data_IF_222671714082
#
_entry.id   IF_222671714082
#
_cell.length_a   1.000
_cell.length_b   1.000
_cell.length_c   1.000
_cell.angle_alpha   90.00
_cell.angle_beta   90.00
_cell.angle_gamma   90.00
#
_symmetry.space_group_name_H-M   'P 1'
#
loop_
_entity.id
_entity.type
_entity.pdbx_description
1 polymer ?
#
# COMPACT_ATOMS: atom_id res chain seq x y z
N UNK A 1 7.43 10.29 10.65
CA UNK A 1 5.93 10.03 10.27
C UNK A 1 5.52 10.40 12.16
N UNK A 2 4.05 10.36 12.18
CA UNK A 2 3.41 10.98 13.42
C UNK A 2 3.06 9.64 14.03
N UNK A 3 2.50 9.03 15.22
CA UNK A 3 2.02 8.14 16.08
C UNK A 3 0.52 7.97 14.46
N UNK A 4 -0.19 8.80 14.32
CA UNK A 4 -1.19 8.68 13.73
C UNK A 4 -0.89 8.33 12.32
N UNK A 5 -0.16 8.74 11.96
CA UNK A 5 0.44 7.58 10.24
C UNK A 5 0.25 6.38 10.25
N UNK A 6 1.70 6.01 11.43
CA UNK A 6 1.84 4.59 11.80
C UNK A 6 1.03 3.68 11.94
N UNK A 7 -0.27 4.10 12.93
CA UNK A 7 -1.30 3.71 13.52
C UNK A 7 -2.73 3.24 12.28
N UNK A 8 -2.81 4.51 11.16
CA UNK A 8 -3.20 4.03 9.91
C UNK A 8 -2.61 3.19 9.43
N UNK A 9 -1.64 3.16 8.64
CA UNK A 9 -0.46 2.31 8.22
C UNK A 9 -0.41 0.73 8.68
N UNK A 10 -0.75 0.31 9.92
CA UNK A 10 -1.03 -0.37 10.46
C UNK A 10 -2.45 -1.46 10.31
N UNK A 11 -3.23 -0.10 10.84
CA UNK A 11 -4.53 -0.92 10.45
C UNK A 11 -5.04 -1.04 8.99
N UNK A 12 -4.46 -0.36 8.17
CA UNK A 12 -5.01 -0.65 6.73
C UNK A 12 -3.92 -1.83 6.31
N UNK A 13 -2.80 -1.87 6.99
CA UNK A 13 -1.88 -3.38 6.89
C UNK A 13 -2.73 -4.89 7.35
N UNK A 14 -3.54 -4.81 8.30
CA UNK A 14 -4.03 -5.56 8.97
C UNK A 14 -5.60 -6.17 8.17
N UNK A 15 -6.28 -5.02 7.26
CA UNK A 15 -7.27 -4.78 7.23
C UNK A 15 -7.04 -5.72 5.97
N UNK A 16 -6.04 -5.54 5.21
CA UNK A 16 -5.88 -5.96 3.86
C UNK A 16 -5.37 -7.49 4.21
N UNK A 17 -4.58 -7.75 4.98
CA UNK A 17 -4.03 -9.27 5.60
C UNK A 17 -5.36 -10.19 5.54
N UNK A 18 -6.16 -9.35 6.31
CA UNK A 18 -7.65 -10.12 7.18
C UNK A 18 -8.43 -10.52 5.24
N UNK A 19 -8.78 -9.24 4.72
CA UNK A 19 -9.49 -9.53 3.23
C UNK A 19 -8.47 -10.92 2.64
N UNK A 20 -6.84 -11.14 2.38
CA UNK A 20 -6.26 -12.00 1.91
C UNK A 20 -6.72 -13.35 2.25
N UNK A 21 -6.26 -13.47 3.75
CA UNK A 21 -6.56 -14.65 4.47
C UNK A 21 -8.10 -15.21 3.91
N UNK A 22 -9.30 -14.08 4.16
CA UNK A 22 -10.52 -14.93 4.08
C UNK A 22 -10.66 -14.93 2.13
N UNK A 23 -9.84 -14.38 1.34
CA UNK A 23 -9.86 -14.78 -0.11
C UNK A 23 -9.19 -16.04 -0.28
N UNK A 24 -7.86 -16.27 0.18
CA UNK A 24 -7.53 -17.76 0.22
C UNK A 24 -8.02 -18.83 0.53
N UNK A 25 -8.89 -18.66 2.00
CA UNK A 25 -9.70 -19.95 2.44
C UNK A 25 -11.43 -20.08 1.13
N UNK A 26 -11.71 -19.18 0.38
CA UNK A 26 -13.33 -19.01 0.09
C UNK A 26 -13.07 -18.55 -1.40
N UNK A 27 -11.63 -18.84 -1.98
CA UNK A 27 -11.70 -19.01 -3.86
C UNK A 27 -12.18 -17.23 -3.94
N UNK A 28 -11.13 -16.70 -3.43
CA UNK A 28 -11.67 -14.77 -3.56
C UNK A 28 -13.47 -14.47 -4.10
N UNK A 29 -13.90 -14.59 -2.67
CA UNK A 29 -15.68 -13.95 -3.03
C UNK A 29 -15.53 -12.30 -3.39
N UNK A 30 -16.39 -11.85 -3.82
CA UNK A 30 -16.20 -10.83 -4.00
C UNK A 30 -16.08 -9.45 -2.39
N UNK A 31 -16.48 -9.96 -1.51
CA UNK A 31 -16.63 -9.32 -0.23
C UNK A 31 -15.21 -9.21 0.63
N UNK A 32 -14.33 -10.73 -0.14
CA UNK A 32 -12.76 -10.19 0.75
C UNK A 32 -11.97 -9.21 -0.48
N UNK A 33 -12.70 -8.89 -1.87
CA UNK A 33 -12.03 -7.79 -2.36
C UNK A 33 -12.12 -6.37 -2.05
N UNK A 34 -13.72 -6.32 -1.46
CA UNK A 34 -14.00 -5.57 -0.84
C UNK A 34 -13.15 -4.68 0.39
N UNK A 35 -12.81 -5.71 1.14
CA UNK A 35 -12.02 -5.66 2.23
C UNK A 35 -10.62 -4.96 2.16
N UNK A 36 -9.90 -5.91 1.42
CA UNK A 36 -8.77 -5.38 0.68
C UNK A 36 -8.67 -4.26 -0.08
N UNK A 37 -9.82 -3.82 -0.98
CA UNK A 37 -9.65 -2.66 -1.83
C UNK A 37 -10.28 -1.36 -1.00
N UNK A 38 -10.97 -1.62 0.17
CA UNK A 38 -10.95 -0.45 1.70
C UNK A 38 -9.83 -0.62 2.11
N UNK A 39 -8.54 -1.38 2.50
CA UNK A 39 -7.40 -0.91 2.95
C UNK A 39 -6.71 -0.48 1.75
N UNK A 40 -6.61 -1.06 0.70
CA UNK A 40 -5.61 0.41 -0.51
C UNK A 40 -6.27 1.40 -0.42
N UNK A 41 -7.62 1.55 -0.39
CA UNK A 41 -8.21 2.73 -0.96
C UNK A 41 -7.91 4.02 0.53
N UNK A 42 -7.80 2.96 1.89
CA UNK A 42 -7.56 3.89 3.13
C UNK A 42 -5.88 4.97 2.70
N UNK A 43 -5.02 3.14 2.44
CA UNK A 43 -3.56 3.66 2.16
C UNK A 43 -3.43 4.90 0.93
N UNK A 44 -3.61 4.73 -0.27
CA UNK A 44 -4.01 5.93 -1.22
C UNK A 44 -4.49 7.35 -0.87
N UNK A 45 -5.11 7.43 -0.15
CA UNK A 45 -6.22 8.29 0.72
C UNK A 45 -5.39 9.13 2.05
N UNK A 46 -4.46 7.98 2.48
CA UNK A 46 -3.67 8.61 3.70
C UNK A 46 -2.30 9.36 3.18
N UNK A 47 -1.54 8.49 1.60
CA UNK A 47 -0.66 9.43 0.60
C UNK A 47 -0.70 10.21 0.21
N UNK A 48 -2.27 10.59 0.09
CA UNK A 48 -2.31 11.60 -0.78
C UNK A 48 -2.98 12.92 -0.18
N UNK A 49 -3.77 12.97 1.13
CA UNK A 49 -4.51 13.76 1.66
C UNK A 49 -3.46 15.17 2.03
N UNK A 50 -2.23 14.81 2.75
CA UNK A 50 -0.93 15.77 2.88
C UNK A 50 -0.47 16.58 2.02
N UNK A 51 -0.77 15.71 0.04
CA UNK A 51 0.05 16.45 -0.60
C UNK A 51 -1.43 17.49 -1.19
N UNK A 52 -2.58 17.23 -0.92
CA UNK A 52 -4.48 18.01 -1.46
C UNK A 52 -3.76 19.06 -0.39
N UNK A 53 -3.44 19.10 0.80
CA UNK A 53 -3.65 20.57 1.30
C UNK A 53 -2.10 21.02 1.65
N UNK A 54 -1.35 21.30 0.70
CA UNK A 54 -0.07 22.08 0.57
C UNK A 54 -0.46 22.22 -1.22
N UNK A 55 -0.26 23.88 -0.99
CA UNK A 55 0.25 24.72 -2.00
C UNK A 55 1.31 25.07 -1.66
N UNK A 56 2.44 24.60 -1.18
CA UNK A 56 3.53 24.74 -0.68
C UNK A 56 4.79 24.28 -0.88
N UNK A 57 4.46 22.57 -1.36
CA UNK A 57 5.16 21.30 -1.70
C UNK A 57 5.95 22.49 -2.63
N UNK A 58 6.54 23.33 -2.57
CA UNK A 58 7.98 23.58 -3.97
C UNK A 58 9.23 22.59 -3.73
N UNK A 59 8.61 21.62 -4.73
CA UNK A 59 9.67 20.76 -4.66
C UNK A 59 11.31 21.09 -4.55
N UNK A 60 11.55 20.29 -2.65
CA UNK A 60 12.11 20.63 -2.04
C UNK A 60 12.46 19.42 -1.25
N UNK A 61 11.75 17.95 -1.79
CA UNK A 61 12.14 16.90 -1.34
C UNK A 61 13.40 16.74 -1.01
N UNK A 62 13.96 16.30 -0.21
CA UNK A 62 15.59 16.17 -0.13
C UNK A 62 15.64 14.83 -0.80
N UNK A 63 16.50 15.14 -2.48
CA UNK A 63 16.68 14.20 -3.30
C UNK A 63 17.51 13.14 -2.69
N UNK A 64 16.87 11.97 -1.57
CA UNK A 64 17.09 10.98 -1.15
C UNK A 64 16.30 9.63 -1.89
N UNK A 65 17.34 9.06 -2.72
CA UNK A 65 16.83 8.18 -3.84
C UNK A 65 15.87 6.65 -2.51
N UNK A 66 16.07 6.78 -1.58
CA UNK A 66 15.35 6.11 -0.45
C UNK A 66 13.79 6.02 -0.50
N UNK A 67 13.75 8.00 -0.20
CA UNK A 67 11.76 8.69 -0.25
C UNK A 67 11.13 7.91 -1.55
N UNK A 68 12.36 8.73 -2.62
CA UNK A 68 11.50 7.80 -4.15
C UNK A 68 11.89 6.98 -4.38
N UNK A 69 11.97 5.91 -3.89
CA UNK A 69 12.00 4.12 -3.83
C UNK A 69 10.82 3.43 -3.08
N UNK A 70 10.89 4.63 -1.82
CA UNK A 70 9.46 4.00 -1.28
C UNK A 70 8.44 4.56 -1.98
N UNK A 71 8.22 6.02 -2.20
CA UNK A 71 7.01 6.55 -3.27
C UNK A 71 6.86 5.30 -4.72
N UNK A 72 8.37 5.58 -5.28
CA UNK A 72 7.81 4.28 -6.48
C UNK A 72 6.90 2.64 -6.01
N UNK A 73 7.29 1.97 -5.15
CA UNK A 73 6.84 1.00 -4.34
C UNK A 73 5.46 1.16 -3.90
N UNK A 74 5.13 2.15 -3.16
CA UNK A 74 3.79 2.51 -3.12
C UNK A 74 2.50 2.29 -4.25
N UNK A 75 3.19 3.40 -5.29
CA UNK A 75 2.57 3.42 -6.81
C UNK A 75 2.27 1.94 -7.47
N UNK A 76 3.65 0.67 -7.28
CA UNK A 76 3.55 0.05 -7.83
C UNK A 76 2.26 -1.32 -7.48
N UNK A 77 2.35 -1.07 -5.83
CA UNK A 77 1.52 -1.86 -5.11
C UNK A 77 0.12 -1.55 -5.90
N UNK A 78 -0.37 -0.11 -5.82
CA UNK A 78 -2.09 -0.03 -6.14
C UNK A 78 -1.89 -0.04 -7.83
N UNK A 79 -0.97 -0.09 -8.58
CA UNK A 79 -0.93 -0.59 -10.11
C UNK A 79 -1.11 -2.29 -10.14
N UNK A 80 -0.23 -3.23 -8.93
CA UNK A 80 -0.10 -4.26 -8.65
C UNK A 80 -1.71 -4.81 -8.60
N UNK A 81 -2.49 -4.17 -7.50
CA UNK A 81 -3.68 -4.25 -6.66
C UNK A 81 -4.68 -4.29 -8.04
N UNK A 82 -4.41 -3.30 -8.83
CA UNK A 82 -5.61 -3.48 -10.17
C UNK A 82 -5.45 -4.31 -10.75
N UNK A 83 -4.24 -4.63 -11.38
CA UNK A 83 -4.02 -5.90 -11.86
C UNK A 83 -4.55 -7.05 -11.42
N UNK A 84 -4.47 -7.60 -9.93
CA UNK A 84 -4.85 -8.17 -9.00
C UNK A 84 -6.66 -8.20 -9.56
N UNK A 85 -7.35 -7.01 -9.62
CA UNK A 85 -8.55 -7.39 -9.36
C UNK A 85 -9.15 -7.50 -11.49
N UNK A 86 -8.02 -7.05 -11.93
CA UNK A 86 -8.60 -7.51 -13.41
C UNK A 86 -8.26 -9.12 -13.66
N UNK A 87 -7.15 -9.51 -13.00
CA UNK A 87 -6.91 -11.31 -12.86
C UNK A 87 -8.19 -12.09 -12.48
N UNK A 88 -8.52 -11.58 -10.98
CA UNK A 88 -9.76 -11.93 -10.44
C UNK A 88 -11.15 -11.74 -11.59
N UNK A 89 -11.25 -10.73 -12.17
CA UNK A 89 -12.71 -10.78 -13.20
C UNK A 89 -12.58 -11.74 -13.91
N UNK A 90 -11.45 -12.10 -14.88
CA UNK A 90 -11.12 -12.97 -15.50
C UNK A 90 -10.96 -14.26 -14.97
N UNK A 91 -11.22 -14.52 -13.96
CA UNK A 91 -11.67 -16.16 -13.03
C UNK A 91 -10.19 -16.81 -12.67
N UNK A 92 -9.30 -16.27 -12.85
CA UNK A 92 -7.64 -16.80 -12.94
C UNK A 92 -6.87 -16.66 -11.30
N UNK A 93 -7.94 -17.18 -10.45
CA UNK A 93 -8.11 -17.03 -9.06
C UNK A 93 -6.63 -17.70 -8.75
N UNK A 94 -5.77 -18.48 -9.31
CA UNK A 94 -4.25 -18.72 -8.90
C UNK A 94 -3.45 -17.43 -9.18
N UNK A 95 -3.50 -17.00 -9.51
CA UNK A 95 -2.79 -15.98 -10.54
C UNK A 95 -2.99 -14.93 -9.85
N UNK A 96 -4.47 -14.63 -9.29
CA UNK A 96 -4.87 -13.28 -8.22
C UNK A 96 -3.92 -13.77 -6.97
N UNK A 97 -4.32 -15.22 -6.53
CA UNK A 97 -3.73 -15.36 -5.31
C UNK A 97 -2.21 -15.31 -5.14
N UNK A 98 -1.49 -15.11 -5.84
CA UNK A 98 0.29 -14.80 -7.00
C UNK A 98 0.56 -13.58 -6.58
N UNK A 99 -0.34 -12.69 -7.00
CA UNK A 99 -0.27 -10.93 -6.77
C UNK A 99 -0.84 -10.87 -5.79
N UNK A 100 -1.47 -11.40 -5.07
CA UNK A 100 -1.87 -10.54 -3.47
C UNK A 100 -0.78 -10.79 -2.69
N UNK A 101 0.00 -12.08 -2.80
CA UNK A 101 1.14 -12.25 -2.09
C UNK A 101 2.35 -11.34 -2.40
N UNK A 102 2.42 -11.66 -3.39
CA UNK A 102 3.69 -10.51 -3.93
C UNK A 102 3.57 -8.77 -3.58
N UNK A 103 2.10 -8.39 -3.33
CA UNK A 103 1.61 -7.45 -3.12
C UNK A 103 2.12 -7.40 -1.53
N UNK A 104 1.80 -7.98 -0.56
CA UNK A 104 2.03 -8.13 0.83
C UNK A 104 3.50 -8.47 1.22
N UNK A 105 4.30 -9.05 0.20
CA UNK A 105 5.93 -8.87 0.40
C UNK A 105 5.79 -7.59 -0.33
N UNK A 106 5.96 -6.30 -1.07
CA UNK A 106 6.27 -5.81 -1.45
C UNK A 106 6.14 -4.36 -1.00
N UNK A 107 4.41 -4.53 -0.17
CA UNK A 107 4.24 -3.41 0.89
C UNK A 107 4.68 -3.47 2.09
N UNK A 108 5.44 -4.81 2.71
CA UNK A 108 6.04 -4.87 3.73
C UNK A 108 7.15 -4.09 3.45
N UNK A 109 8.37 -4.34 2.31
CA UNK A 109 9.08 -3.36 1.88
C UNK A 109 9.22 -2.33 2.31
N UNK A 110 8.17 -1.52 0.95
CA UNK A 110 7.77 -0.10 1.36
C UNK A 110 7.74 0.43 2.71
N UNK A 111 7.03 -0.23 3.83
CA UNK A 111 6.93 -0.03 4.96
C UNK A 111 8.06 0.01 5.53
N UNK A 112 8.99 -0.88 5.69
CA UNK A 112 10.62 -0.74 5.80
C UNK A 112 11.41 0.29 5.20
N UNK A 113 11.23 0.40 4.23
CA UNK A 113 11.62 1.74 3.78
C UNK A 113 11.08 3.28 3.81
N UNK A 114 10.21 3.38 4.27
CA UNK A 114 9.59 4.50 4.85
C UNK A 114 10.20 4.83 6.01
N UNK A 115 9.82 3.51 7.36
CA UNK A 115 10.43 3.49 8.44
C UNK A 115 11.88 3.92 8.58
N UNK A 116 12.89 3.80 7.70
CA UNK A 116 14.20 3.78 7.49
C UNK A 116 13.89 5.16 6.86
N UNK A 117 13.81 5.59 6.54
CA UNK A 117 13.96 6.73 5.61
C UNK A 117 13.57 7.64 6.55
N UNK A 118 12.50 7.74 7.18
CA UNK A 118 11.91 8.53 8.72
C UNK A 118 12.63 8.43 10.08
N UNK A 119 13.29 7.29 10.10
CA UNK A 119 14.25 7.62 11.45
C UNK A 119 15.76 7.80 11.00
N UNK A 120 16.41 7.30 9.71
CA UNK A 120 17.60 7.83 9.21
C UNK A 120 17.95 9.51 9.00
N UNK A 121 17.40 9.99 8.57
CA UNK A 121 17.21 11.76 7.89
C UNK A 121 16.45 12.23 9.19
N UNK A 122 17.15 12.95 9.75
CA UNK A 122 17.12 13.85 10.96
C UNK A 122 16.12 14.90 9.85
N UNK A 123 15.08 15.21 9.99
CA UNK A 123 14.31 16.43 9.37
C UNK A 123 15.18 17.27 10.41
N UNK A 124 16.49 18.08 9.32
CA UNK A 124 17.09 19.36 9.65
C UNK A 124 15.97 20.66 8.55
#
# INVERSE_FOLDING_TARGET
MTLSGDLIFILTYCLFLTGAAWSFQNNAPMSSLVVMGGAVLIDFLASILPLMNLKSIAINLPSNNIITAAILLGILIWLMFLLALFVWKIKKYRLFHFLILEIEIIWFIDYILLLYATYKVPFK
#
